data_IF_049182018879
#
_entry.id   IF_049182018879
#
_cell.length_a   1.000
_cell.length_b   1.000
_cell.length_c   1.000
_cell.angle_alpha   90.00
_cell.angle_beta   90.00
_cell.angle_gamma   90.00
#
_symmetry.space_group_name_H-M   'P 1'
#
loop_
_entity.id
_entity.type
_entity.pdbx_description
1 polymer ?
#
# COMPACT_ATOMS: atom_id res chain seq x y z
N UNK A 1 -20.47 -41.30 73.35
CA UNK A 1 -19.96 -42.36 71.77
C UNK A 1 -19.41 -40.54 71.39
N UNK A 2 -18.10 -40.18 72.36
CA UNK A 2 -17.67 -38.95 71.56
C UNK A 2 -15.96 -39.36 71.17
N UNK A 3 -15.85 -40.12 71.69
CA UNK A 3 -14.72 -40.84 71.09
C UNK A 3 -14.30 -40.99 69.85
N UNK A 4 -15.75 -41.57 68.84
CA UNK A 4 -15.66 -42.11 67.52
C UNK A 4 -15.43 -40.96 66.95
N UNK A 5 -16.40 -39.61 66.79
CA UNK A 5 -16.45 -38.39 66.07
C UNK A 5 -14.72 -37.66 65.99
N UNK A 6 -13.65 -37.87 67.39
CA UNK A 6 -12.62 -37.35 67.15
C UNK A 6 -11.58 -38.01 66.63
N UNK A 7 -11.63 -39.35 66.33
CA UNK A 7 -10.99 -40.70 66.06
C UNK A 7 -11.35 -40.43 64.15
N UNK A 8 -12.22 -39.92 63.76
CA UNK A 8 -12.83 -39.31 62.33
C UNK A 8 -11.80 -38.43 61.88
N UNK A 9 -11.90 -37.26 62.82
CA UNK A 9 -11.30 -35.87 62.64
C UNK A 9 -9.73 -36.32 62.65
N UNK A 10 -9.07 -36.72 63.16
CA UNK A 10 -7.40 -37.01 62.68
C UNK A 10 -7.27 -37.94 61.48
N UNK A 11 -8.25 -38.93 60.82
CA UNK A 11 -8.05 -39.75 60.22
C UNK A 11 -8.08 -38.73 58.43
N UNK A 12 -8.71 -37.89 59.10
CA UNK A 12 -9.11 -37.12 57.39
C UNK A 12 -7.91 -35.85 57.80
N UNK A 13 -7.47 -35.32 58.73
CA UNK A 13 -5.97 -34.56 58.73
C UNK A 13 -4.82 -34.86 57.87
N UNK A 14 -4.59 -36.14 57.96
CA UNK A 14 -3.91 -37.04 57.97
C UNK A 14 -3.71 -37.30 55.83
N UNK A 15 -4.91 -37.35 55.58
CA UNK A 15 -4.75 -37.34 54.06
C UNK A 15 -5.08 -36.14 53.42
N UNK A 16 -5.03 -35.37 53.81
CA UNK A 16 -4.66 -33.52 53.13
C UNK A 16 -3.32 -33.67 53.19
N UNK A 17 -1.96 -34.31 54.29
CA UNK A 17 -0.75 -33.75 53.96
C UNK A 17 -0.14 -35.01 52.32
N UNK A 18 -0.95 -35.54 52.06
CA UNK A 18 -0.45 -36.37 50.80
C UNK A 18 -0.40 -35.90 49.26
N UNK A 19 -1.56 -34.38 49.41
CA UNK A 19 -1.58 -33.99 48.27
C UNK A 19 -0.54 -33.08 47.91
N UNK A 20 0.60 -32.84 48.11
CA UNK A 20 1.55 -31.56 47.96
C UNK A 20 2.80 -32.61 47.56
N UNK A 21 2.87 -33.69 46.88
CA UNK A 21 3.86 -33.83 45.80
C UNK A 21 3.93 -34.28 44.63
N UNK A 22 3.10 -33.81 43.84
CA UNK A 22 3.06 -33.76 41.99
C UNK A 22 4.30 -33.35 42.04
N UNK A 23 5.43 -34.09 41.75
CA UNK A 23 6.75 -34.46 41.02
C UNK A 23 6.66 -33.68 39.46
N UNK A 24 6.84 -32.30 39.59
CA UNK A 24 6.52 -31.69 38.82
C UNK A 24 7.64 -32.55 37.51
N UNK A 25 7.48 -33.60 37.01
CA UNK A 25 8.07 -34.37 35.95
C UNK A 25 8.52 -33.18 34.69
N UNK A 26 9.84 -33.02 34.70
CA UNK A 26 10.55 -32.56 33.56
C UNK A 26 9.61 -32.66 32.17
N UNK A 27 8.59 -32.07 31.62
CA UNK A 27 8.24 -32.11 30.33
C UNK A 27 9.36 -32.31 29.53
N UNK A 28 9.25 -33.56 28.87
CA UNK A 28 10.24 -34.02 27.93
C UNK A 28 10.68 -32.32 26.74
N UNK A 29 11.90 -31.91 26.29
CA UNK A 29 11.73 -30.53 25.59
C UNK A 29 10.52 -31.18 24.87
N UNK A 30 9.62 -30.29 24.11
CA UNK A 30 9.00 -30.01 23.59
C UNK A 30 9.33 -30.27 21.46
N UNK A 31 9.51 -31.14 21.05
CA UNK A 31 10.26 -30.95 19.70
C UNK A 31 10.47 -29.78 19.00
N UNK A 32 10.92 -29.19 18.58
CA UNK A 32 10.96 -27.71 17.85
C UNK A 32 9.66 -27.75 16.41
N UNK A 33 8.59 -27.68 16.86
CA UNK A 33 8.04 -27.62 16.60
C UNK A 33 7.75 -26.17 15.07
N UNK A 34 8.52 -27.08 13.89
CA UNK A 34 8.68 -26.12 12.64
C UNK A 34 7.46 -25.68 12.10
N UNK A 35 7.33 -24.36 12.61
CA UNK A 35 6.19 -23.30 12.20
C UNK A 35 6.61 -22.94 10.84
N UNK A 36 5.15 -23.52 9.65
CA UNK A 36 5.53 -22.90 8.69
C UNK A 36 5.32 -21.51 8.43
N UNK A 37 6.47 -21.30 7.30
CA UNK A 37 6.88 -20.04 7.05
C UNK A 37 4.87 -19.40 6.48
N UNK A 38 3.90 -18.39 7.22
CA UNK A 38 3.02 -17.56 6.83
C UNK A 38 3.90 -16.12 6.10
N UNK A 39 3.88 -16.46 4.68
CA UNK A 39 4.22 -15.56 3.95
C UNK A 39 2.88 -14.30 4.01
N UNK A 40 2.87 -13.14 4.71
CA UNK A 40 1.84 -12.11 4.88
C UNK A 40 2.21 -11.03 3.68
N UNK A 41 1.85 -11.48 2.30
CA UNK A 41 1.22 -11.02 1.10
C UNK A 41 0.95 -9.47 1.10
N UNK A 42 1.44 -8.36 1.67
CA UNK A 42 0.74 -6.82 1.96
C UNK A 42 1.15 -6.64 0.72
N UNK A 43 -0.45 -6.33 -0.20
CA UNK A 43 -0.84 -5.67 -1.16
C UNK A 43 -1.01 -4.43 -0.61
N UNK A 44 0.22 -3.36 -1.52
CA UNK A 44 -0.13 -1.84 -0.98
C UNK A 44 -1.46 -1.47 -1.52
N UNK A 45 -2.05 -0.27 -0.60
CA UNK A 45 -3.46 0.18 -1.28
C UNK A 45 -3.23 0.92 -1.86
N UNK A 46 -3.81 1.26 -3.06
CA UNK A 46 -3.94 2.23 -3.84
C UNK A 46 -3.83 3.92 -3.48
N UNK A 47 -2.85 4.98 -4.42
CA UNK A 47 -2.90 6.06 -3.50
C UNK A 47 -4.56 6.93 -3.40
N UNK A 48 -4.58 7.48 -2.30
CA UNK A 48 -5.73 8.19 -2.30
C UNK A 48 -5.94 9.66 -3.74
N UNK A 49 -7.30 9.33 -4.05
CA UNK A 49 -7.46 10.64 -4.99
C UNK A 49 -7.87 11.86 -4.39
N UNK A 50 -7.38 12.72 -4.56
CA UNK A 50 -7.68 14.26 -3.60
C UNK A 50 -9.17 14.36 -4.78
N UNK A 51 -10.23 15.25 -3.95
CA UNK A 51 -11.59 15.41 -4.47
C UNK A 51 -11.39 16.79 -4.52
N UNK A 52 -11.24 17.85 -5.26
CA UNK A 52 -11.93 19.34 -5.54
C UNK A 52 -13.26 19.92 -6.45
N UNK A 53 -14.09 19.94 -5.96
CA UNK A 53 -15.23 20.84 -6.03
C UNK A 53 -15.35 22.58 -6.32
N UNK A 54 -15.80 22.60 -7.46
CA UNK A 54 -16.19 24.35 -7.47
C UNK A 54 -17.24 24.25 -8.51
N UNK A 55 -18.36 24.72 -7.78
CA UNK A 55 -19.83 25.04 -7.91
C UNK A 55 -20.03 23.58 -8.82
N UNK A 56 -20.44 23.14 -9.61
CA UNK A 56 -21.14 21.86 -10.28
C UNK A 56 -19.91 21.06 -11.22
N UNK A 57 -18.64 21.41 -10.96
CA UNK A 57 -17.31 20.52 -11.40
C UNK A 57 -16.94 20.01 -10.00
N UNK A 58 -16.54 19.00 -10.36
CA UNK A 58 -15.53 17.88 -9.42
C UNK A 58 -14.76 17.17 -10.07
N UNK A 59 -13.46 17.85 -9.56
CA UNK A 59 -12.36 17.08 -9.95
C UNK A 59 -11.39 15.93 -8.97
N UNK A 60 -11.11 15.08 -9.75
CA UNK A 60 -10.54 13.35 -9.13
C UNK A 60 -8.69 13.82 -9.31
N UNK A 61 -8.05 14.00 -8.35
CA UNK A 61 -6.97 14.41 -8.44
C UNK A 61 -5.79 13.06 -8.27
N UNK A 62 -4.99 12.43 -8.61
CA UNK A 62 -3.97 11.32 -8.19
C UNK A 62 -2.81 11.67 -8.41
N UNK A 63 -2.23 11.79 -7.33
CA UNK A 63 -0.93 12.71 -7.17
C UNK A 63 0.25 11.02 -7.61
N UNK A 64 1.17 11.13 -8.65
CA UNK A 64 2.33 10.45 -8.71
C UNK A 64 3.76 10.72 -8.76
N UNK A 65 4.71 9.49 -8.43
CA UNK A 65 5.55 9.54 -7.88
C UNK A 65 6.37 9.74 -9.11
N UNK A 66 7.35 10.16 -9.12
CA UNK A 66 8.57 10.24 -10.27
C UNK A 66 9.93 10.22 -9.95
N UNK A 67 10.47 9.47 -10.20
CA UNK A 67 10.57 8.50 -10.83
C UNK A 67 10.33 6.99 -9.75
N UNK A 68 8.88 6.52 -10.16
CA UNK A 68 8.25 5.00 -9.33
C UNK A 68 9.64 3.98 -8.76
N UNK A 69 9.47 3.26 -7.67
CA UNK A 69 10.11 2.25 -7.47
C UNK A 69 9.55 1.83 -8.36
N UNK A 70 10.61 0.40 -8.64
CA UNK A 70 10.70 -0.75 -9.59
C UNK A 70 9.85 -2.22 -9.43
N UNK A 71 9.57 -2.36 -8.13
CA UNK A 71 8.57 -3.47 -7.43
C UNK A 71 7.42 -2.58 -6.90
N UNK A 72 6.93 -1.43 -7.42
CA UNK A 72 5.97 -1.10 -5.94
C UNK A 72 4.17 -1.81 -7.14
N UNK A 73 4.17 -2.17 -6.75
CA UNK A 73 2.64 -3.06 -6.99
C UNK A 73 1.38 -2.23 -6.02
N UNK A 74 0.34 -1.67 -6.47
CA UNK A 74 -0.94 -1.38 -5.92
C UNK A 74 -2.09 -1.59 -6.34
N UNK A 75 -3.37 -1.98 -5.69
CA UNK A 75 -4.20 -2.33 -6.29
C UNK A 75 -4.88 -1.45 -6.80
N UNK A 76 -4.97 -1.46 -7.88
CA UNK A 76 -5.25 -0.15 -8.80
C UNK A 76 -7.60 -0.68 -8.91
N UNK A 77 -7.58 -1.52 -8.44
CA UNK A 77 -9.28 -1.86 -9.03
C UNK A 77 -9.71 -0.53 -8.57
N UNK A 78 -9.73 0.23 -7.02
CA UNK A 78 -10.54 1.33 -6.54
C UNK A 78 -10.22 2.35 -7.38
N UNK A 79 -9.02 2.92 -7.40
CA UNK A 79 -8.99 3.92 -8.76
C UNK A 79 -9.32 3.99 -10.10
N UNK A 80 -9.58 2.91 -10.63
CA UNK A 80 -10.05 2.43 -11.57
C UNK A 80 -11.20 2.78 -11.94
N UNK A 81 -11.99 2.07 -10.37
CA UNK A 81 -13.49 2.42 -10.67
C UNK A 81 -13.71 3.65 -10.35
N UNK A 82 -13.16 4.68 -9.39
CA UNK A 82 -13.25 6.29 -9.44
C UNK A 82 -13.18 6.39 -10.94
N UNK A 83 -12.26 6.44 -11.82
CA UNK A 83 -11.71 7.11 -12.90
C UNK A 83 -12.85 6.71 -13.97
N UNK A 84 -13.08 5.41 -13.69
CA UNK A 84 -14.47 5.05 -14.55
C UNK A 84 -15.56 5.76 -14.45
N UNK A 85 -15.81 6.62 -13.51
CA UNK A 85 -16.98 7.67 -13.23
C UNK A 85 -16.50 9.07 -13.97
N UNK A 86 -15.41 9.30 -14.02
CA UNK A 86 -15.00 10.84 -14.86
C UNK A 86 -15.26 10.76 -16.19
N UNK A 87 -15.74 12.29 -16.60
CA UNK A 87 -16.17 12.28 -17.87
C UNK A 87 -15.13 12.45 -18.87
N UNK A 88 -13.81 12.75 -18.13
CA UNK A 88 -12.35 13.30 -18.72
C UNK A 88 -11.47 12.65 -17.92
N UNK A 89 -10.53 11.88 -18.00
CA UNK A 89 -9.05 11.45 -17.75
C UNK A 89 -8.56 12.22 -18.30
N UNK A 90 -7.40 13.21 -17.45
CA UNK A 90 -6.30 13.77 -17.83
C UNK A 90 -5.06 13.07 -17.62
N UNK A 91 -3.98 12.51 -18.12
CA UNK A 91 -2.98 12.05 -18.03
C UNK A 91 -2.07 13.28 -17.39
N UNK A 92 -1.05 12.34 -17.04
CA UNK A 92 0.73 13.68 -16.49
C UNK A 92 0.69 13.80 -17.75
N UNK A 93 0.87 15.43 -17.38
CA UNK A 93 1.73 16.22 -18.65
C UNK A 93 3.20 16.19 -18.70
N UNK A 94 3.78 15.20 -19.57
CA UNK A 94 4.85 14.64 -20.11
C UNK A 94 5.33 13.53 -20.89
N UNK A 95 5.83 13.20 -21.42
CA UNK A 95 6.30 11.83 -22.46
C UNK A 95 7.14 11.16 -20.68
N UNK A 96 7.18 9.86 -20.40
CA UNK A 96 7.83 9.21 -19.23
C UNK A 96 8.92 8.45 -20.16
N UNK A 97 10.34 9.17 -19.79
CA UNK A 97 10.93 8.87 -21.02
C UNK A 97 12.27 8.26 -19.49
N UNK A 98 11.48 6.61 -19.90
CA UNK A 98 12.62 5.48 -19.10
C UNK A 98 14.13 5.69 -20.32
N UNK A 99 15.45 6.44 -20.41
CA UNK A 99 15.85 6.32 -21.06
C UNK A 99 17.18 5.59 -20.44
N UNK A 100 17.03 4.00 -21.35
CA UNK A 100 18.51 3.51 -21.65
C UNK A 100 19.16 3.76 -23.09
N UNK A 101 18.98 4.87 -23.60
CA UNK A 101 18.95 5.60 -24.73
C UNK A 101 20.54 5.98 -24.77
N UNK A 102 21.39 5.58 -26.15
CA UNK A 102 22.22 5.85 -25.91
C UNK A 102 22.40 7.37 -27.08
N UNK A 103 23.31 7.76 -27.43
CA UNK A 103 23.64 8.95 -28.41
C UNK A 103 22.72 9.50 -29.08
N UNK A 104 22.30 7.96 -29.91
CA UNK A 104 21.81 8.38 -31.08
C UNK A 104 20.46 8.63 -30.70
N UNK A 105 19.68 7.75 -29.66
CA UNK A 105 18.46 7.98 -28.98
C UNK A 105 18.15 9.11 -28.40
N UNK A 106 19.20 9.90 -27.99
CA UNK A 106 19.15 10.90 -27.33
C UNK A 106 18.63 11.97 -28.53
N UNK A 107 19.94 12.32 -29.35
CA UNK A 107 19.10 13.33 -30.83
C UNK A 107 17.78 12.77 -31.48
N UNK A 108 17.21 11.61 -31.38
CA UNK A 108 15.66 11.65 -31.96
C UNK A 108 14.75 11.89 -30.79
N UNK A 109 15.05 11.84 -29.56
CA UNK A 109 14.29 12.12 -28.13
C UNK A 109 14.19 13.79 -28.35
N UNK A 110 14.97 14.50 -28.57
CA UNK A 110 15.28 15.51 -28.74
C UNK A 110 14.25 16.63 -30.31
N UNK A 111 14.26 15.66 -31.34
CA UNK A 111 13.20 15.64 -32.14
C UNK A 111 11.84 15.65 -31.65
N UNK A 112 11.25 14.73 -30.82
CA UNK A 112 10.47 14.33 -30.64
C UNK A 112 9.66 15.09 -29.49
N UNK A 113 10.65 15.68 -28.63
CA UNK A 113 10.37 16.50 -27.39
C UNK A 113 10.40 17.96 -27.99
N UNK A 114 10.88 18.30 -29.17
CA UNK A 114 10.58 19.93 -30.46
C UNK A 114 8.95 19.68 -30.92
N UNK A 115 8.76 18.45 -31.22
CA UNK A 115 7.36 18.16 -32.10
C UNK A 115 6.16 18.06 -30.96
N UNK A 116 6.14 17.09 -29.61
CA UNK A 116 5.43 17.40 -28.65
C UNK A 116 5.06 18.79 -28.10
N UNK A 117 5.55 19.59 -28.15
CA UNK A 117 5.29 21.49 -27.84
C UNK A 117 4.74 21.69 -28.97
N UNK A 118 4.59 21.32 -29.90
CA UNK A 118 3.40 21.66 -31.03
C UNK A 118 1.83 21.56 -30.76
N UNK A 119 1.03 22.20 -30.96
CA UNK A 119 -0.16 21.72 -31.26
C UNK A 119 -0.64 20.92 -32.52
N UNK A 120 -1.79 20.31 -32.42
CA UNK A 120 -2.74 19.57 -33.86
C UNK A 120 -2.18 21.19 -34.72
N UNK A 121 -1.73 20.70 -35.99
CA UNK A 121 -1.42 21.66 -36.81
C UNK A 121 0.24 22.35 -36.71
N UNK A 122 0.86 21.97 -35.57
CA UNK A 122 2.43 22.33 -36.09
C UNK A 122 2.54 23.72 -35.48
N UNK A 123 1.38 24.42 -35.01
CA UNK A 123 1.39 25.73 -34.35
C UNK A 123 1.87 25.80 -32.80
N UNK A 124 2.12 26.69 -32.14
CA UNK A 124 2.67 26.77 -31.00
C UNK A 124 1.82 28.02 -29.76
N UNK A 125 1.70 27.50 -28.46
CA UNK A 125 0.64 27.36 -28.12
C UNK A 125 0.44 29.52 -28.44
N UNK A 126 2.02 30.01 -28.36
CA UNK A 126 2.12 31.43 -28.41
C UNK A 126 1.47 31.99 -29.95
N UNK A 127 1.34 31.00 -30.61
CA UNK A 127 0.69 31.24 -32.14
C UNK A 127 -0.88 31.34 -32.18
N UNK A 128 -1.38 30.83 -31.05
CA UNK A 128 -3.08 30.88 -31.02
C UNK A 128 -3.67 31.43 -30.15
N UNK A 129 -2.58 32.07 -28.78
CA UNK A 129 -3.09 32.62 -27.53
C UNK A 129 -2.96 33.92 -28.01
N UNK A 130 -3.87 35.00 -27.32
CA UNK A 130 -3.36 36.23 -27.33
C UNK A 130 -1.86 36.40 -26.25
N UNK A 131 -0.94 37.76 -26.87
CA UNK A 131 0.31 37.74 -25.76
C UNK A 131 0.03 37.91 -24.55
N UNK A 132 -1.23 38.64 -24.11
CA UNK A 132 -1.33 39.09 -22.40
C UNK A 132 -2.02 37.70 -22.19
N UNK A 133 -2.84 36.64 -22.43
CA UNK A 133 -3.15 35.16 -22.08
C UNK A 133 -1.51 34.42 -21.62
N UNK A 134 -0.71 34.29 -22.92
CA UNK A 134 -0.09 33.66 -22.85
C UNK A 134 1.19 33.79 -21.90
N UNK A 135 1.35 35.47 -21.43
CA UNK A 135 2.09 35.73 -20.31
C UNK A 135 2.08 35.49 -18.95
N UNK A 136 0.48 35.14 -18.95
CA UNK A 136 0.46 34.58 -17.56
C UNK A 136 0.70 33.25 -17.15
N UNK A 137 0.81 32.15 -18.32
CA UNK A 137 1.06 30.79 -18.10
C UNK A 137 2.23 30.12 -18.41
#
# INVERSE_FOLDING_TARGET
MTALRTMFLLLIVSLAAAVSAQSNAPSTPDEPRLLETVVVSGSLPAPKLWELTKGDKKLLIMGSLSPAPRAMTWDAATVARDMGQAELVLGPPGVSISADTGPIGGLMLYSSFKKAKQLPQGKMLRDVLSPETYARW
#
